data_IF_312604831419
#
_entry.id   IF_312604831419
#
_cell.length_a   1.000
_cell.length_b   1.000
_cell.length_c   1.000
_cell.angle_alpha   90.00
_cell.angle_beta   90.00
_cell.angle_gamma   90.00
#
_symmetry.space_group_name_H-M   'P 1'
#
loop_
_entity.id
_entity.type
_entity.pdbx_description
1 polymer ?
#
# COMPACT_ATOMS: atom_id res chain seq x y z
N UNK A 1 -11.55 1.39 -18.15
CA UNK A 1 -11.98 1.15 -16.34
C UNK A 1 -12.48 2.50 -16.67
N UNK A 2 -14.01 2.35 -16.64
CA UNK A 2 -14.33 3.60 -16.54
C UNK A 2 -14.56 4.43 -15.70
N UNK A 3 -15.09 6.16 -15.93
CA UNK A 3 -14.45 6.72 -14.72
C UNK A 3 -15.35 6.67 -13.64
N UNK A 4 -16.24 6.42 -13.61
CA UNK A 4 -17.13 6.07 -12.28
C UNK A 4 -16.33 4.70 -11.50
N UNK A 5 -16.10 3.64 -11.75
CA UNK A 5 -15.28 2.45 -11.38
C UNK A 5 -13.99 3.06 -10.63
N UNK A 6 -13.40 4.52 -11.33
CA UNK A 6 -12.41 4.65 -10.80
C UNK A 6 -12.26 5.33 -9.40
N UNK A 7 -13.49 5.79 -9.57
CA UNK A 7 -14.06 6.96 -8.61
C UNK A 7 -14.18 6.14 -7.35
N UNK A 8 -14.54 5.01 -7.33
CA UNK A 8 -15.04 4.40 -6.66
C UNK A 8 -13.65 3.22 -5.45
N UNK A 9 -13.11 2.82 -6.65
CA UNK A 9 -11.72 2.41 -6.51
C UNK A 9 -11.27 3.54 -5.17
N UNK A 10 -10.75 4.86 -5.85
CA UNK A 10 -10.32 6.20 -5.51
C UNK A 10 -11.22 6.44 -3.71
N UNK A 11 -12.52 6.18 -3.68
CA UNK A 11 -12.84 6.06 -2.02
C UNK A 11 -12.17 4.98 -1.26
N UNK A 12 -12.17 3.87 -2.10
CA UNK A 12 -11.70 2.93 -1.25
C UNK A 12 -10.13 3.01 -0.61
N UNK A 13 -9.85 3.77 -1.58
CA UNK A 13 -8.20 3.70 -0.84
C UNK A 13 -8.33 4.97 -0.15
N UNK A 14 -9.00 5.92 -0.19
CA UNK A 14 -8.94 7.33 0.65
C UNK A 14 -9.40 6.64 2.01
N UNK A 15 -10.43 5.47 1.85
CA UNK A 15 -10.89 4.71 3.01
C UNK A 15 -10.13 4.43 3.86
N UNK A 16 -9.04 3.94 3.40
CA UNK A 16 -8.05 3.02 4.16
C UNK A 16 -7.17 4.07 4.09
N UNK A 17 -6.57 4.81 3.89
CA UNK A 17 -5.76 6.07 3.91
C UNK A 17 -6.33 6.61 5.30
N UNK A 18 -7.40 7.02 5.30
CA UNK A 18 -8.10 7.43 6.51
C UNK A 18 -7.72 6.40 8.11
N UNK A 19 -8.30 5.10 7.59
CA UNK A 19 -8.30 4.13 8.73
C UNK A 19 -6.89 3.96 9.25
N UNK A 20 -5.71 4.17 8.30
CA UNK A 20 -4.68 3.65 8.59
C UNK A 20 -4.39 5.02 9.44
N UNK A 21 -4.54 6.47 9.17
CA UNK A 21 -4.29 7.53 10.21
C UNK A 21 -5.03 7.20 11.51
N UNK A 22 -6.01 7.06 11.49
CA UNK A 22 -6.90 7.03 12.70
C UNK A 22 -5.86 5.94 13.79
N UNK A 23 -5.45 4.56 13.27
CA UNK A 23 -4.88 3.91 13.71
C UNK A 23 -2.87 3.99 14.26
N UNK A 24 -2.95 5.04 13.56
CA UNK A 24 -1.54 5.61 13.66
C UNK A 24 -1.48 6.48 14.64
N UNK A 25 -2.71 7.26 15.18
CA UNK A 25 -2.96 8.06 16.35
C UNK A 25 -2.88 7.43 17.40
N UNK A 26 -3.80 5.86 17.63
CA UNK A 26 -4.07 5.01 18.94
C UNK A 26 -3.22 3.89 19.27
N UNK A 27 -2.50 3.41 18.07
CA UNK A 27 -1.72 2.31 17.94
C UNK A 27 -0.18 2.25 17.86
N UNK A 28 0.99 1.89 18.80
CA UNK A 28 2.26 1.88 18.77
C UNK A 28 2.80 1.37 17.14
N UNK A 29 3.16 1.52 16.16
CA UNK A 29 3.46 1.61 14.87
C UNK A 29 5.12 0.40 15.32
N UNK A 30 4.77 -0.74 14.57
CA UNK A 30 5.89 -1.61 14.74
C UNK A 30 6.76 -1.19 13.94
N UNK A 31 8.63 -1.59 14.53
CA UNK A 31 9.50 -1.07 13.98
C UNK A 31 10.04 -1.49 12.31
N UNK A 32 9.99 -0.65 12.08
CA UNK A 32 10.45 -0.79 10.43
C UNK A 32 11.25 -1.86 10.14
N UNK A 33 11.19 -2.59 9.02
CA UNK A 33 11.89 -3.74 8.52
C UNK A 33 12.13 -3.70 7.33
N UNK A 34 13.25 -3.61 6.78
CA UNK A 34 13.85 -3.18 5.40
C UNK A 34 13.16 -4.30 4.95
N UNK A 35 12.47 -3.85 3.34
CA UNK A 35 12.71 -4.46 2.26
C UNK A 35 13.37 -5.46 1.50
N UNK A 36 13.86 -6.79 1.77
CA UNK A 36 14.94 -6.97 0.98
C UNK A 36 15.80 -6.56 1.22
N UNK A 37 17.10 -5.83 0.12
CA UNK A 37 17.89 -5.22 0.28
C UNK A 37 17.32 -3.61 -0.33
N UNK A 38 16.16 -3.71 -0.97
CA UNK A 38 15.52 -2.25 -1.55
C UNK A 38 16.14 -1.21 0.03
N UNK A 39 16.00 0.45 -1.09
CA UNK A 39 15.71 1.53 -0.28
C UNK A 39 14.18 1.46 0.23
N UNK A 40 12.86 0.39 0.51
CA UNK A 40 12.00 0.16 0.99
C UNK A 40 11.56 -0.29 2.34
N UNK A 41 11.03 -0.07 3.38
CA UNK A 41 10.82 -0.40 4.24
C UNK A 41 9.21 -0.49 4.55
N UNK A 42 8.84 -1.74 5.55
CA UNK A 42 7.69 -2.69 5.54
C UNK A 42 7.43 -1.95 7.07
N UNK A 43 6.43 -1.56 8.08
CA UNK A 43 5.73 -1.83 9.25
C UNK A 43 4.53 -2.11 9.28
N UNK A 44 4.33 -3.18 10.42
CA UNK A 44 3.20 -3.44 10.53
C UNK A 44 2.27 -2.89 12.00
N UNK A 45 1.05 -1.92 11.23
CA UNK A 45 -0.01 -1.29 12.02
C UNK A 45 -1.49 -1.97 11.98
N UNK A 46 -2.23 -2.36 13.49
CA UNK A 46 -3.05 -3.45 13.28
C UNK A 46 -2.66 -4.79 12.29
N UNK A 47 -3.90 -4.36 11.39
CA UNK A 47 -3.97 -5.73 9.88
C UNK A 47 -3.58 -5.16 8.69
N UNK A 48 -2.82 -4.12 8.81
CA UNK A 48 -2.14 -3.04 7.79
C UNK A 48 -0.78 -3.44 7.94
N UNK A 49 -0.62 -4.07 6.62
CA UNK A 49 1.40 -3.94 6.23
C UNK A 49 1.36 -2.57 5.43
N UNK A 50 2.38 -1.94 6.01
CA UNK A 50 2.60 -0.48 4.99
C UNK A 50 4.00 -0.39 4.69
N UNK A 51 4.30 0.11 3.02
CA UNK A 51 5.21 0.11 2.51
C UNK A 51 5.75 1.73 2.39
N UNK A 52 7.01 1.87 2.88
CA UNK A 52 7.81 3.34 2.42
C UNK A 52 8.39 2.78 1.72
N UNK A 53 8.58 3.58 0.61
CA UNK A 53 9.76 3.76 -0.71
C UNK A 53 10.40 4.86 -0.47
N UNK A 54 12.00 4.69 -0.27
CA UNK A 54 12.62 6.11 0.41
C UNK A 54 12.14 6.74 1.83
N UNK A 55 11.04 7.98 1.75
CA UNK A 55 10.81 8.55 2.44
C UNK A 55 9.32 8.77 2.56
N UNK A 56 8.65 7.98 1.52
CA UNK A 56 7.03 8.52 1.04
C UNK A 56 6.43 6.79 1.30
N UNK A 57 5.23 6.76 2.06
CA UNK A 57 4.43 5.71 2.13
C UNK A 57 3.68 5.75 0.70
N UNK A 58 4.07 4.33 0.16
CA UNK A 58 3.26 4.46 -1.67
C UNK A 58 2.46 3.26 -1.88
N UNK A 59 2.47 2.32 -0.13
CA UNK A 59 1.11 1.09 -0.71
C UNK A 59 1.14 0.85 0.62
N UNK A 60 -0.27 -0.11 0.78
CA UNK A 60 -0.32 -0.41 1.96
C UNK A 60 -1.27 -2.05 1.74
N UNK A 61 -1.01 -3.17 2.61
CA UNK A 61 -1.67 -4.23 2.47
C UNK A 61 -3.01 -4.77 3.60
N UNK A 62 -4.10 -4.58 3.44
CA UNK A 62 -4.94 -4.97 4.15
C UNK A 62 -4.93 -6.53 3.97
N UNK A 63 -4.40 -7.03 5.58
CA UNK A 63 -4.45 -8.54 5.30
C UNK A 63 -5.78 -9.04 5.94
N UNK A 64 -6.54 -8.36 5.94
CA UNK A 64 -8.37 -9.08 5.87
C UNK A 64 -8.77 -9.49 4.77
N UNK A 65 -8.74 -8.30 3.38
CA UNK A 65 -8.88 -8.82 2.65
C UNK A 65 -7.93 -9.47 1.23
N UNK A 66 -6.69 -9.26 1.98
CA UNK A 66 -5.58 -9.73 0.92
C UNK A 66 -5.32 -8.82 0.04
N UNK A 67 -5.51 -7.36 0.31
CA UNK A 67 -5.63 -6.27 -1.28
C UNK A 67 -4.86 -5.18 -0.85
N UNK A 68 -3.84 -4.78 -1.69
CA UNK A 68 -3.24 -4.13 -1.84
C UNK A 68 -3.72 -2.55 -2.48
N UNK A 69 -3.80 -1.73 -1.54
CA UNK A 69 -3.95 -0.32 -1.94
C UNK A 69 -3.05 0.17 -2.25
N UNK A 70 -2.56 0.53 -3.94
CA UNK A 70 -1.59 1.25 -4.41
C UNK A 70 -1.47 2.67 -4.64
N UNK A 71 -1.22 3.63 -3.98
CA UNK A 71 -1.69 5.33 -4.35
C UNK A 71 -0.50 5.92 -4.51
N UNK A 72 0.64 5.27 -5.11
CA UNK A 72 1.49 6.24 -5.10
C UNK A 72 1.53 6.39 -6.87
N UNK A 73 1.22 6.20 -7.79
CA UNK A 73 1.31 6.53 -9.27
C UNK A 73 0.60 7.72 -9.73
N UNK A 74 -0.35 8.06 -9.12
CA UNK A 74 -1.06 9.48 -9.12
C UNK A 74 -0.81 10.46 -8.09
N UNK A 75 -0.34 10.15 -6.87
CA UNK A 75 0.05 11.10 -5.88
C UNK A 75 1.45 11.27 -5.34
N UNK A 76 2.18 10.63 -5.64
CA UNK A 76 3.71 10.50 -5.31
C UNK A 76 4.64 10.76 -5.92
N UNK A 77 4.56 11.05 -8.20
CA UNK A 77 5.07 10.60 -8.56
C UNK A 77 5.86 9.29 -9.01
N UNK A 78 5.45 8.61 -9.10
CA UNK A 78 5.55 7.38 -9.57
C UNK A 78 6.21 6.94 -10.51
N UNK A 79 8.13 6.04 -9.90
CA UNK A 79 8.57 5.92 -10.82
C UNK A 79 9.33 4.21 -11.01
N UNK A 80 10.08 4.12 -11.80
CA UNK A 80 10.02 2.01 -11.92
C UNK A 80 10.59 1.75 -10.75
N UNK A 81 11.45 2.50 -10.20
CA UNK A 81 11.85 2.05 -8.81
C UNK A 81 10.75 1.73 -7.71
N UNK A 82 9.96 2.34 -7.68
CA UNK A 82 8.77 2.61 -6.65
C UNK A 82 7.74 1.47 -7.04
N UNK A 83 7.55 1.18 -8.37
CA UNK A 83 6.80 0.03 -8.66
C UNK A 83 7.51 -1.08 -8.68
N UNK A 84 8.90 -1.28 -8.85
CA UNK A 84 9.29 -2.76 -8.08
C UNK A 84 9.43 -2.69 -6.75
N UNK A 85 9.61 -2.04 -5.78
CA UNK A 85 9.25 -2.08 -4.24
C UNK A 85 7.70 -2.34 -3.81
N UNK A 86 6.96 -1.91 -4.67
CA UNK A 86 5.53 -1.97 -4.37
C UNK A 86 5.35 -3.94 -5.14
N UNK A 87 6.06 -4.30 -5.91
CA UNK A 87 5.82 -5.55 -6.91
C UNK A 87 7.15 -5.97 -5.70
N UNK A 88 7.47 -5.85 -5.05
CA UNK A 88 8.60 -7.11 -3.93
C UNK A 88 7.32 -7.01 -2.63
N UNK A 89 7.18 -6.06 -2.40
CA UNK A 89 5.95 -5.89 -1.30
C UNK A 89 4.53 -6.62 -1.17
N UNK A 90 4.23 -6.87 -2.54
CA UNK A 90 3.27 -7.49 -2.38
C UNK A 90 3.88 -9.25 -2.58
N UNK A 91 4.64 -9.35 -3.06
CA UNK A 91 4.94 -10.75 -3.19
C UNK A 91 5.42 -11.27 -2.03
N UNK A 92 6.12 -10.54 -1.01
CA UNK A 92 6.68 -11.31 0.47
C UNK A 92 5.98 -11.35 1.40
N UNK A 93 4.67 -9.87 1.01
CA UNK A 93 3.44 -9.78 2.22
C UNK A 93 2.24 -10.00 2.26
N UNK A 94 1.62 -10.00 0.81
CA UNK A 94 0.22 -10.55 0.13
C UNK A 94 0.36 -11.89 0.57
N UNK A 95 -1.05 -12.78 0.91
CA UNK A 95 -1.26 -13.83 1.13
C UNK A 95 -1.00 -15.10 0.27
N UNK A 96 -1.42 -14.74 -0.93
CA UNK A 96 -1.84 -15.67 -2.60
C UNK A 96 -0.39 -16.05 -2.46
N UNK A 97 0.22 -16.97 -3.85
CA UNK A 97 1.40 -17.34 -4.20
C UNK A 97 2.16 -16.61 -4.80
N UNK A 98 1.38 -16.03 -5.44
CA UNK A 98 2.15 -14.47 -6.31
C UNK A 98 1.76 -13.20 -5.88
N UNK A 99 1.45 -12.91 -4.38
CA UNK A 99 1.09 -11.62 -3.96
C UNK A 99 -0.08 -11.79 -3.64
N UNK A 100 -0.80 -10.39 -3.27
CA UNK A 100 -1.89 -10.39 -2.67
C UNK A 100 -2.91 -10.89 -3.90
N UNK A 101 -4.37 -11.45 -3.38
CA UNK A 101 -5.31 -11.71 -3.97
C UNK A 101 -6.05 -9.97 -4.92
N UNK A 102 -5.73 -9.44 -4.40
CA UNK A 102 -6.65 -8.22 -4.88
C UNK A 102 -5.55 -6.99 -5.38
N UNK A 103 -5.80 -6.03 -5.70
CA UNK A 103 -4.91 -4.60 -6.37
C UNK A 103 -5.39 -3.39 -6.67
N UNK A 104 -6.01 -2.34 -5.67
CA UNK A 104 -6.24 -1.83 -6.30
C UNK A 104 -5.55 0.04 -6.12
N UNK A 105 -5.39 0.65 -7.34
CA UNK A 105 -4.68 1.89 -7.76
C UNK A 105 -5.44 3.27 -7.93
N UNK A 106 -5.01 3.75 -6.59
CA UNK A 106 -5.98 5.33 -6.95
C UNK A 106 -5.03 6.03 -8.77
N UNK A 107 -6.34 6.52 -8.93
CA UNK A 107 -5.53 7.15 -9.76
C UNK A 107 -6.63 8.73 -10.26
N UNK A 108 -5.96 9.75 -11.00
CA UNK A 108 -6.56 10.43 -11.09
C UNK A 108 -7.47 10.52 -12.21
N UNK A 109 -8.69 11.34 -12.10
CA UNK A 109 -9.34 11.21 -12.83
C UNK A 109 -10.46 12.75 -13.67
#
# INVERSE_FOLDING_TARGET
>A
MKKQEQLLINEKVDAICEEIYQLDMNEPVSEWKRLRTCSAYVCKLGHFYILKSYRTIVAVIDTRTDTCYDFLREVYCYTATSAQHIAKFMHDYGAGTYGCANRLTWREV
#
